data_IF_051312236875
#
_entry.id   IF_051312236875
#
_cell.length_a   1.000
_cell.length_b   1.000
_cell.length_c   1.000
_cell.angle_alpha   90.00
_cell.angle_beta   90.00
_cell.angle_gamma   90.00
#
_symmetry.space_group_name_H-M   'P 1'
#
loop_
_entity.id
_entity.type
_entity.pdbx_description
1 polymer ?
#
# COMPACT_ATOMS: atom_id res chain seq x y z
N UNK A 1 11.93 -6.20 -9.67
CA UNK A 1 12.37 -7.37 -10.26
C UNK A 1 12.08 -8.29 -9.65
N UNK A 2 10.91 -9.21 -9.66
CA UNK A 2 11.37 -10.34 -9.37
C UNK A 2 11.60 -11.53 -10.29
N UNK A 3 11.97 -12.62 -9.00
CA UNK A 3 12.57 -13.57 -10.29
C UNK A 3 12.10 -14.61 -10.96
N UNK A 4 12.13 -15.15 -11.66
CA UNK A 4 11.10 -16.55 -12.51
C UNK A 4 11.30 -17.74 -11.40
N UNK A 5 10.42 -18.38 -12.18
CA UNK A 5 10.30 -19.68 -11.34
C UNK A 5 11.39 -20.16 -11.06
N UNK A 6 12.49 -20.52 -12.09
CA UNK A 6 12.84 -20.50 -13.34
C UNK A 6 14.46 -20.90 -11.97
N UNK A 7 14.50 -18.99 -11.91
CA UNK A 7 15.98 -18.39 -10.80
C UNK A 7 15.42 -19.28 -9.45
N UNK A 8 14.57 -18.75 -8.84
CA UNK A 8 13.82 -19.52 -7.70
C UNK A 8 14.34 -20.73 -7.56
N UNK A 9 14.29 -22.03 -8.42
CA UNK A 9 14.16 -23.06 -8.40
C UNK A 9 15.94 -23.35 -8.05
N UNK A 10 16.46 -22.97 -9.11
CA UNK A 10 18.08 -22.60 -8.75
C UNK A 10 18.91 -22.19 -7.87
N UNK A 11 18.41 -21.01 -7.24
CA UNK A 11 18.74 -20.68 -6.04
C UNK A 11 18.15 -20.94 -4.87
N UNK A 12 17.39 -20.97 -4.54
CA UNK A 12 16.35 -21.89 -3.09
C UNK A 12 17.39 -23.46 -2.60
N UNK A 13 17.42 -23.30 -1.38
CA UNK A 13 18.33 -24.62 -0.94
C UNK A 13 17.50 -25.62 -1.07
N UNK A 14 16.08 -25.63 -0.65
CA UNK A 14 14.79 -26.59 -0.35
C UNK A 14 14.58 -27.30 -1.67
N UNK A 15 14.02 -26.27 -2.98
CA UNK A 15 14.03 -26.62 -4.56
C UNK A 15 15.19 -27.64 -4.55
N UNK A 16 16.42 -27.21 -4.85
CA UNK A 16 17.89 -27.95 -4.99
C UNK A 16 17.58 -29.51 -4.29
N UNK A 17 17.49 -29.16 -2.71
CA UNK A 17 17.56 -29.92 -2.43
C UNK A 17 16.01 -31.71 -2.77
N UNK A 18 15.29 -30.83 -2.93
CA UNK A 18 13.84 -31.95 -3.59
C UNK A 18 14.17 -32.92 -4.84
N UNK A 19 15.08 -31.58 -5.53
CA UNK A 19 15.09 -32.11 -6.66
C UNK A 19 16.50 -32.88 -7.18
N UNK A 20 17.60 -33.31 -6.07
CA UNK A 20 18.28 -34.22 -6.08
C UNK A 20 17.18 -35.36 -5.18
N UNK A 21 16.77 -35.13 -4.55
CA UNK A 21 15.54 -36.17 -3.90
C UNK A 21 14.58 -36.91 -4.97
N UNK A 22 14.22 -36.23 -6.16
CA UNK A 22 13.30 -36.13 -6.59
C UNK A 22 14.39 -37.46 -8.09
N UNK A 23 15.27 -36.96 -8.09
CA UNK A 23 16.75 -37.68 -9.53
C UNK A 23 17.05 -38.75 -8.61
N UNK A 24 16.86 -38.60 -7.15
CA UNK A 24 17.08 -40.39 -6.40
C UNK A 24 16.15 -40.93 -6.85
N UNK A 25 14.98 -40.72 -6.27
CA UNK A 25 13.56 -41.08 -6.78
C UNK A 25 13.36 -41.76 -7.48
N UNK A 26 13.44 -41.56 -9.25
CA UNK A 26 13.29 -41.81 -10.16
C UNK A 26 13.79 -43.18 -10.78
N UNK A 27 15.59 -42.68 -10.50
CA UNK A 27 16.72 -43.82 -10.54
C UNK A 27 15.90 -45.04 -10.14
N UNK A 28 15.23 -45.26 -8.62
CA UNK A 28 14.57 -46.14 -7.96
C UNK A 28 13.46 -46.67 -8.92
N UNK A 29 12.86 -45.75 -9.80
CA UNK A 29 11.24 -46.49 -10.48
C UNK A 29 11.73 -47.08 -11.59
N UNK A 30 12.96 -46.61 -12.05
CA UNK A 30 13.70 -47.55 -13.28
C UNK A 30 14.30 -48.64 -13.20
N UNK A 31 14.49 -49.11 -11.81
CA UNK A 31 15.40 -50.16 -11.62
C UNK A 31 13.98 -51.50 -10.47
N UNK A 32 13.28 -50.85 -10.08
CA UNK A 32 12.24 -51.81 -9.65
C UNK A 32 10.73 -51.04 -9.70
N UNK A 33 9.75 -51.42 -10.54
CA UNK A 33 8.16 -50.75 -10.61
C UNK A 33 7.76 -50.54 -9.38
N UNK A 34 8.31 -49.39 -8.43
CA UNK A 34 7.77 -49.37 -7.09
C UNK A 34 6.94 -48.08 -7.11
N UNK A 35 5.57 -48.66 -7.05
CA UNK A 35 4.37 -47.26 -7.15
C UNK A 35 4.69 -46.36 -6.16
N UNK A 36 4.96 -46.45 -4.86
CA UNK A 36 5.82 -45.63 -3.64
C UNK A 36 6.55 -44.77 -3.86
N UNK A 37 7.86 -45.21 -4.73
CA UNK A 37 8.28 -44.02 -5.10
C UNK A 37 7.68 -42.97 -5.96
N UNK A 38 6.83 -43.50 -6.82
CA UNK A 38 6.22 -42.24 -7.82
C UNK A 38 5.89 -41.64 -7.21
N UNK A 39 4.34 -41.92 -5.83
CA UNK A 39 4.07 -41.09 -5.30
C UNK A 39 4.95 -40.24 -4.11
N UNK A 40 6.06 -40.40 -4.29
CA UNK A 40 6.76 -39.76 -3.38
C UNK A 40 8.04 -38.93 -4.52
N UNK A 41 8.02 -38.89 -5.62
CA UNK A 41 8.24 -38.15 -6.65
C UNK A 41 7.15 -36.80 -6.97
N UNK A 42 6.07 -37.17 -7.51
CA UNK A 42 4.40 -36.24 -7.51
C UNK A 42 4.42 -35.34 -6.09
N UNK A 43 5.08 -36.18 -5.08
CA UNK A 43 4.53 -35.08 -3.41
C UNK A 43 6.08 -34.14 -3.49
N UNK A 44 7.00 -34.43 -3.93
CA UNK A 44 7.88 -33.60 -4.03
C UNK A 44 8.07 -32.47 -5.44
N UNK A 45 7.81 -32.73 -6.32
CA UNK A 45 7.15 -32.08 -7.55
C UNK A 45 6.56 -30.75 -6.87
N UNK A 46 4.89 -31.98 -6.22
CA UNK A 46 4.21 -30.87 -5.91
C UNK A 46 4.69 -29.69 -4.59
N UNK A 47 5.62 -30.29 -3.88
CA UNK A 47 6.36 -29.40 -2.92
C UNK A 47 6.96 -28.36 -2.96
N UNK A 48 8.15 -28.24 -4.59
CA UNK A 48 8.92 -27.94 -4.86
C UNK A 48 8.37 -26.45 -5.91
N UNK A 49 6.81 -26.81 -6.61
CA UNK A 49 6.27 -25.93 -7.18
C UNK A 49 5.06 -24.83 -5.95
N UNK A 50 4.49 -25.73 -5.13
CA UNK A 50 4.36 -24.74 -3.54
C UNK A 50 5.38 -23.79 -3.15
N UNK A 51 6.60 -24.00 -2.77
CA UNK A 51 7.67 -23.33 -2.51
C UNK A 51 7.75 -22.03 -3.48
N UNK A 52 8.13 -22.60 -4.91
CA UNK A 52 7.87 -21.11 -5.81
C UNK A 52 7.33 -20.67 -6.07
N UNK A 53 6.03 -20.97 -5.78
CA UNK A 53 4.61 -20.08 -5.72
C UNK A 53 4.91 -19.43 -4.16
N UNK A 54 5.03 -19.58 -3.36
CA UNK A 54 4.91 -18.73 -1.70
C UNK A 54 6.31 -17.71 -1.97
N UNK A 55 6.83 -18.29 -2.56
CA UNK A 55 8.34 -17.13 -2.91
C UNK A 55 7.95 -16.06 -4.09
N UNK A 56 7.67 -16.33 -4.74
CA UNK A 56 7.27 -15.43 -5.71
C UNK A 56 6.19 -14.69 -5.13
N UNK A 57 5.33 -14.92 -4.36
CA UNK A 57 4.10 -14.21 -4.07
C UNK A 57 5.00 -13.12 -2.86
N UNK A 58 5.99 -13.45 -1.93
CA UNK A 58 6.80 -12.51 -1.28
C UNK A 58 7.44 -11.88 -2.21
N UNK A 59 8.27 -12.17 -3.33
CA UNK A 59 8.74 -11.22 -3.88
C UNK A 59 8.02 -10.04 -4.49
N UNK A 60 6.88 -10.11 -5.15
CA UNK A 60 5.49 -9.35 -5.52
C UNK A 60 4.86 -8.59 -4.37
N UNK A 61 4.92 -9.07 -2.91
CA UNK A 61 4.29 -7.78 -1.88
C UNK A 61 5.49 -6.99 -1.65
N UNK A 62 6.84 -7.27 -1.85
CA UNK A 62 8.00 -6.38 -1.35
C UNK A 62 7.86 -5.27 -2.53
N UNK A 63 8.12 -5.94 -3.35
CA UNK A 63 7.63 -5.05 -4.88
C UNK A 63 6.25 -3.45 -4.49
N UNK A 64 5.47 -4.00 -4.36
CA UNK A 64 4.49 -3.74 -4.17
C UNK A 64 4.41 -2.66 -2.95
N UNK A 65 4.88 -2.91 -1.68
CA UNK A 65 5.85 -2.23 -0.79
C UNK A 65 6.42 -1.28 -0.89
N UNK A 66 7.86 -1.59 -1.75
CA UNK A 66 8.27 -0.03 -2.02
C UNK A 66 7.18 0.86 -2.72
N UNK A 67 6.49 0.52 -3.91
CA UNK A 67 5.42 1.11 -4.45
C UNK A 67 4.89 2.15 -3.64
N UNK A 68 3.89 1.58 -2.83
CA UNK A 68 3.31 2.08 -1.42
C UNK A 68 4.56 3.04 -0.79
N UNK A 69 5.34 2.70 -0.43
CA UNK A 69 6.69 3.79 0.25
C UNK A 69 6.70 4.90 -0.37
N UNK A 70 7.19 4.72 -1.78
CA UNK A 70 7.24 5.95 -2.61
C UNK A 70 5.98 6.66 -2.74
N UNK A 71 4.74 6.13 -2.77
CA UNK A 71 3.85 6.82 -2.97
C UNK A 71 3.75 7.87 -1.22
N UNK A 72 3.70 7.32 0.01
CA UNK A 72 4.01 7.94 1.10
C UNK A 72 4.94 8.54 1.39
N UNK A 73 6.23 8.38 0.45
CA UNK A 73 6.93 9.65 0.42
C UNK A 73 6.51 11.51 -0.08
N UNK A 74 6.21 10.61 -1.22
CA UNK A 74 5.41 11.66 -2.02
C UNK A 74 4.11 12.33 -1.20
N UNK A 75 3.35 11.88 -1.27
CA UNK A 75 2.53 12.71 -0.15
C UNK A 75 2.97 12.90 1.22
N UNK A 76 4.10 12.70 1.90
CA UNK A 76 4.37 13.44 3.01
C UNK A 76 5.03 14.68 2.30
N UNK A 77 5.89 14.71 1.12
CA UNK A 77 6.25 15.97 0.75
C UNK A 77 5.13 17.13 0.41
N UNK A 78 4.17 16.41 -0.25
CA UNK A 78 3.24 17.07 -0.45
C UNK A 78 2.27 18.07 0.93
N UNK A 79 2.06 17.28 1.83
CA UNK A 79 1.99 17.85 3.72
C UNK A 79 2.84 18.87 4.19
N UNK A 80 4.68 18.24 3.61
CA UNK A 80 5.45 19.35 4.20
C UNK A 80 4.74 20.83 3.59
N UNK A 81 4.46 21.16 2.00
CA UNK A 81 4.08 22.22 1.22
C UNK A 81 3.02 22.68 2.21
N UNK A 82 1.78 22.03 2.32
CA UNK A 82 0.57 22.24 2.89
C UNK A 82 0.98 23.05 4.42
N UNK A 83 1.66 22.40 4.72
CA UNK A 83 1.91 22.90 6.18
C UNK A 83 2.48 24.25 5.95
N UNK A 84 3.36 24.33 5.41
CA UNK A 84 4.44 25.55 5.15
C UNK A 84 3.51 26.52 4.66
N UNK A 85 2.09 26.35 4.10
CA UNK A 85 1.50 27.08 3.27
C UNK A 85 0.80 27.89 4.32
N UNK A 86 0.14 27.02 4.91
CA UNK A 86 -0.92 26.90 6.51
C UNK A 86 -0.15 27.96 7.45
N UNK A 87 1.36 27.69 7.52
CA UNK A 87 1.99 29.26 8.48
C UNK A 87 2.28 29.95 7.86
N UNK A 88 2.14 30.39 6.40
CA UNK A 88 1.88 31.87 5.69
C UNK A 88 0.75 32.59 5.84
N UNK A 89 -0.15 31.47 5.85
CA UNK A 89 -1.68 32.01 6.02
C UNK A 89 -1.72 32.60 7.52
N UNK A 90 -1.56 31.77 8.50
CA UNK A 90 -1.46 32.22 9.94
C UNK A 90 -0.79 33.30 10.07
N UNK A 91 0.15 33.33 9.69
CA UNK A 91 1.65 34.96 9.98
C UNK A 91 0.95 35.36 9.07
N UNK A 92 0.42 35.85 7.81
CA UNK A 92 -0.73 36.92 7.27
C UNK A 92 -1.61 37.15 8.14
N UNK A 93 -2.74 36.08 9.39
CA UNK A 93 -3.82 36.44 9.48
C UNK A 93 -3.17 37.38 10.63
N UNK A 94 -2.31 36.45 11.27
CA UNK A 94 -1.92 37.47 12.81
C UNK A 94 -1.24 39.17 12.08
N UNK A 95 -0.68 38.99 11.11
CA UNK A 95 -0.35 40.57 10.83
C UNK A 95 -1.79 41.20 10.59
N UNK A 96 -2.92 40.77 9.94
CA UNK A 96 -4.11 41.67 9.56
C UNK A 96 -4.99 42.16 10.52
N UNK A 97 -4.50 41.01 11.65
CA UNK A 97 -5.01 41.12 13.22
C UNK A 97 -4.85 41.90 14.00
N UNK A 98 -3.12 42.28 13.50
CA UNK A 98 -2.42 43.36 14.27
C UNK A 98 -2.81 44.65 13.50
N UNK A 99 -2.61 44.70 13.03
CA UNK A 99 -3.45 45.95 11.82
C UNK A 99 -5.01 46.40 12.14
N UNK A 100 -6.05 45.64 12.12
CA UNK A 100 -6.91 45.69 12.88
C UNK A 100 -7.37 46.33 14.35
N UNK A 101 -6.40 45.86 15.33
CA UNK A 101 -6.23 46.30 16.38
C UNK A 101 -5.53 47.71 16.51
N UNK A 102 -4.72 48.04 15.92
CA UNK A 102 -4.26 49.77 15.82
C UNK A 102 -4.91 50.53 14.88
N UNK A 103 -5.70 50.42 14.26
CA UNK A 103 -6.89 51.03 13.52
C UNK A 103 -8.37 50.87 13.88
N UNK A 104 -8.31 51.96 15.22
CA UNK A 104 -9.57 51.50 15.90
C UNK A 104 -11.31 51.98 15.10
N UNK A 105 -10.79 52.66 13.71
CA UNK A 105 -11.62 52.80 12.65
C UNK A 105 -12.07 51.67 11.73
N UNK A 106 -11.28 50.57 11.67
CA UNK A 106 -11.61 49.36 10.59
C UNK A 106 -12.34 48.48 11.39
N UNK A 107 -11.89 48.69 13.09
CA UNK A 107 -12.28 47.50 14.05
C UNK A 107 -13.76 48.19 14.40
N UNK A 108 -14.06 49.49 14.26
CA UNK A 108 -15.87 50.21 14.32
C UNK A 108 -16.35 49.27 13.39
N UNK A 109 -15.57 49.23 11.81
CA UNK A 109 -16.23 49.05 10.68
C UNK A 109 -16.64 47.67 10.82
N UNK A 110 -15.93 46.73 11.24
CA UNK A 110 -16.01 45.09 11.55
C UNK A 110 -17.14 44.69 12.18
N UNK A 111 -17.31 45.90 13.14
CA UNK A 111 -18.51 45.88 14.31
C UNK A 111 -19.87 46.13 14.08
N UNK A 112 -19.70 47.30 13.00
CA UNK A 112 -20.85 47.84 12.37
C UNK A 112 -21.61 46.58 11.02
N UNK A 113 -20.76 45.96 10.46
CA UNK A 113 -20.40 44.94 9.25
C UNK A 113 -20.85 43.51 9.90
N UNK A 114 -21.14 42.45 10.41
CA UNK A 114 -20.88 41.56 11.00
C UNK A 114 -20.90 40.11 10.26
N UNK A 115 -21.66 40.51 9.16
CA UNK A 115 -22.36 39.61 8.07
C UNK A 115 -21.43 38.94 7.31
N UNK A 116 -20.66 39.90 6.84
CA UNK A 116 -19.33 40.06 5.64
C UNK A 116 -17.94 39.04 6.09
N UNK A 117 -17.87 39.57 7.53
CA UNK A 117 -16.57 38.80 7.87
C UNK A 117 -16.74 37.56 7.98
N UNK A 118 -18.18 37.27 9.11
CA UNK A 118 -18.86 36.21 9.35
C UNK A 118 -18.71 34.85 7.78
N UNK A 119 -19.09 35.85 6.86
CA UNK A 119 -19.33 34.71 5.32
C UNK A 119 -17.83 34.36 5.52
N UNK A 120 -17.01 35.19 5.50
CA UNK A 120 -15.60 34.98 5.31
C UNK A 120 -14.77 34.16 6.08
N UNK A 121 -15.32 34.19 7.29
CA UNK A 121 -14.53 33.32 8.44
C UNK A 121 -15.24 31.72 8.25
N UNK A 122 -16.75 31.34 7.75
CA UNK A 122 -17.31 30.48 7.67
C UNK A 122 -16.77 29.64 6.89
N UNK A 123 -16.37 30.51 5.36
CA UNK A 123 -15.30 29.98 4.32
C UNK A 123 -14.41 29.34 4.43
N UNK A 124 -13.41 29.98 5.33
CA UNK A 124 -12.65 28.95 6.15
C UNK A 124 -12.74 28.13 6.47
N UNK A 125 -13.49 27.85 7.80
CA UNK A 125 -13.90 27.06 8.41
C UNK A 125 -14.38 26.12 7.67
N UNK A 126 -15.29 26.39 6.88
CA UNK A 126 -15.98 25.10 5.40
C UNK A 126 -14.68 24.24 4.93
N UNK A 127 -14.07 25.04 4.07
CA UNK A 127 -12.76 24.88 3.63
C UNK A 127 -11.73 23.74 4.19
N UNK A 128 -11.54 24.42 5.54
CA UNK A 128 -10.53 23.28 5.98
C UNK A 128 -11.09 22.16 6.64
N UNK A 129 -12.61 22.00 7.07
CA UNK A 129 -13.54 20.72 6.87
C UNK A 129 -13.46 19.88 6.05
N UNK A 130 -13.59 20.26 4.86
CA UNK A 130 -13.89 19.64 3.13
C UNK A 130 -12.36 18.64 3.00
N UNK A 131 -10.93 19.85 3.13
CA UNK A 131 -9.99 19.02 3.07
C UNK A 131 -9.49 17.86 4.35
N UNK A 132 -10.13 18.21 5.12
CA UNK A 132 -9.75 16.84 6.84
C UNK A 132 -10.87 15.96 6.38
N UNK A 133 -12.01 15.96 5.84
CA UNK A 133 -12.71 14.97 5.39
C UNK A 133 -11.70 14.65 3.68
N UNK A 134 -11.70 14.82 3.15
CA UNK A 134 -10.40 14.27 2.05
C UNK A 134 -9.44 13.75 2.46
N UNK A 135 -8.91 13.65 3.17
CA UNK A 135 -7.39 13.20 3.78
C UNK A 135 -8.21 12.43 5.13
N UNK A 136 -9.56 12.36 5.57
CA UNK A 136 -9.70 11.58 6.23
C UNK A 136 -10.67 9.69 5.47
N UNK A 137 -10.82 10.28 4.30
CA UNK A 137 -11.01 9.83 3.27
C UNK A 137 -9.97 8.83 2.76
N UNK A 138 -9.12 9.45 2.19
CA UNK A 138 -7.91 8.66 2.09
C UNK A 138 -7.57 7.66 2.82
N UNK A 139 -7.21 8.46 3.98
CA UNK A 139 -6.69 7.71 5.36
C UNK A 139 -7.39 5.96 5.28
N UNK A 140 -9.28 6.60 5.67
CA UNK A 140 -10.06 5.45 5.56
C UNK A 140 -10.22 4.55 4.37
N UNK A 141 -10.11 5.00 2.78
CA UNK A 141 -9.89 4.34 1.21
C UNK A 141 -8.51 3.24 2.10
N UNK A 142 -7.52 3.70 2.48
CA UNK A 142 -5.89 2.70 2.16
C UNK A 142 -6.16 2.01 3.39
N UNK A 143 -6.95 2.24 4.54
CA UNK A 143 -7.27 0.98 5.16
C UNK A 143 -8.14 0.19 4.79
N UNK A 144 -9.51 0.18 3.78
CA UNK A 144 -10.55 -0.20 3.49
C UNK A 144 -9.58 -1.36 2.35
N UNK A 145 -9.18 -0.67 1.87
CA UNK A 145 -7.70 -1.18 0.12
C UNK A 145 -7.02 -2.50 1.29
N UNK A 146 -6.06 -2.05 2.08
CA UNK A 146 -5.71 -3.20 2.90
C UNK A 146 -5.92 -4.18 3.28
N UNK A 147 -7.65 -3.89 4.39
CA UNK A 147 -8.61 -4.71 4.47
C UNK A 147 -8.97 -5.45 3.87
N UNK A 148 -9.44 -5.26 2.03
CA UNK A 148 -9.68 -5.68 1.29
C UNK A 148 -9.01 -6.73 0.89
N UNK A 149 -7.46 -6.53 0.84
CA UNK A 149 -6.30 -7.25 0.05
C UNK A 149 -6.20 -8.16 0.72
N UNK A 150 -6.31 -8.12 2.30
CA UNK A 150 -5.81 -8.71 3.56
C UNK A 150 -7.33 -10.27 3.88
N UNK A 151 -8.28 -9.95 2.78
CA UNK A 151 -9.39 -10.65 2.51
C UNK A 151 -10.05 -11.48 1.67
N UNK A 152 -9.05 -11.09 0.53
CA UNK A 152 -9.38 -11.63 -1.04
C UNK A 152 -9.27 -13.06 -1.13
N UNK A 153 -10.26 -14.06 -0.66
CA UNK A 153 -9.65 -15.39 -1.05
C UNK A 153 -9.11 -15.72 -2.04
N UNK A 154 -7.83 -16.44 -1.83
CA UNK A 154 -7.54 -17.32 -3.44
C UNK A 154 -8.44 -17.73 -4.14
N UNK A 155 -9.32 -17.26 -4.87
CA UNK A 155 -9.78 -18.03 -5.91
C UNK A 155 -9.86 -17.30 -6.87
N UNK A 156 -8.77 -18.57 -7.55
CA UNK A 156 -8.43 -18.80 -9.04
C UNK A 156 -8.66 -19.97 -8.96
N UNK A 157 -10.38 -20.04 -9.29
CA UNK A 157 -10.95 -21.87 -9.44
C UNK A 157 -11.57 -20.85 -11.01
N UNK A 158 -11.24 -21.64 -12.03
CA UNK A 158 -12.01 -21.89 -13.19
C UNK A 158 -10.59 -22.27 -14.40
N UNK A 159 -10.60 -23.36 -15.44
CA UNK A 159 -11.51 -24.38 -15.47
C UNK A 159 -10.74 -25.11 -16.31
N UNK A 160 -11.01 -26.94 -16.09
CA UNK A 160 -10.43 -27.69 -16.68
C UNK A 160 -11.17 -27.75 -18.35
N UNK A 161 -10.78 -27.28 -18.86
CA UNK A 161 -10.71 -27.85 -20.68
C UNK A 161 -10.93 -29.06 -21.01
N UNK A 162 -11.77 -29.98 -21.68
CA UNK A 162 -11.42 -31.14 -21.83
C UNK A 162 -10.66 -31.50 -22.88
#
# INVERSE_FOLDING_TARGET
MCRTAKEIREADFTCIALDEYISFRKREINGDKNSLAYFDVLRAEAEIENRITTLQIGEDMIEKFDEVKETISCVKEEVEVCEDNIGKVKDKLDNHLTDLKENPTMWQRIKEKPLKAFTWLSGIMVGYYIILSLVAEWIGFGNLLAYLISKLPVVGGAVPTP
#
